data_IF_133470519644
#
_entry.id   IF_133470519644
#
_cell.length_a   1.000
_cell.length_b   1.000
_cell.length_c   1.000
_cell.angle_alpha   90.00
_cell.angle_beta   90.00
_cell.angle_gamma   90.00
#
_symmetry.space_group_name_H-M   'P 1'
#
loop_
_entity.id
_entity.type
_entity.pdbx_description
1 polymer ?
#
# COMPACT_ATOMS: atom_id res chain seq x y z
N UNK A 1 -1.49 31.03 -13.85
CA UNK A 1 -0.64 30.36 -12.66
C UNK A 1 -1.62 28.79 -11.96
N UNK A 2 -1.13 27.48 -12.48
CA UNK A 2 -1.49 26.65 -11.81
C UNK A 2 -1.62 26.42 -10.41
N UNK A 3 -2.96 25.55 -10.43
CA UNK A 3 -3.76 25.94 -9.25
C UNK A 3 -2.88 25.29 -7.81
N UNK A 4 -2.72 25.43 -6.62
CA UNK A 4 -2.27 24.82 -5.73
C UNK A 4 -2.25 23.35 -5.96
N UNK A 5 -3.33 23.07 -6.46
CA UNK A 5 -3.81 21.32 -6.11
C UNK A 5 -2.98 20.86 -7.20
N UNK A 6 -2.82 21.29 -8.34
CA UNK A 6 -2.18 20.77 -9.64
C UNK A 6 -0.71 20.49 -9.54
N UNK A 7 -0.08 21.38 -8.84
CA UNK A 7 1.62 21.83 -7.74
C UNK A 7 1.77 19.82 -6.90
N UNK A 8 1.02 20.07 -6.18
CA UNK A 8 1.25 19.28 -5.57
C UNK A 8 1.09 17.47 -5.98
N UNK A 9 -0.07 17.90 -7.10
CA UNK A 9 -0.23 16.33 -7.60
C UNK A 9 0.88 16.34 -8.86
N UNK A 10 1.93 17.25 -9.48
CA UNK A 10 2.96 17.38 -10.15
C UNK A 10 4.19 16.46 -9.36
N UNK A 11 4.20 16.94 -7.90
CA UNK A 11 5.59 16.50 -7.00
C UNK A 11 5.44 15.23 -6.63
N UNK A 12 3.71 14.72 -6.45
CA UNK A 12 4.05 13.06 -6.05
C UNK A 12 3.94 12.36 -6.94
N UNK A 13 3.89 13.26 -8.05
CA UNK A 13 3.91 12.24 -9.44
C UNK A 13 5.16 11.71 -9.93
N UNK A 14 6.22 13.07 -9.91
CA UNK A 14 7.50 12.90 -9.92
C UNK A 14 8.27 12.09 -8.68
N UNK A 15 8.06 12.11 -7.72
CA UNK A 15 8.58 11.20 -7.00
C UNK A 15 7.97 9.90 -7.10
N UNK A 16 6.52 9.38 -7.30
CA UNK A 16 6.46 8.29 -7.72
C UNK A 16 7.22 7.91 -9.05
N UNK A 17 7.45 8.78 -9.72
CA UNK A 17 8.22 8.21 -11.30
C UNK A 17 9.45 7.83 -11.02
N UNK A 18 10.44 8.55 -10.17
CA UNK A 18 11.43 8.46 -9.62
C UNK A 18 11.72 7.34 -8.73
N UNK A 19 10.60 6.48 -7.81
CA UNK A 19 10.59 5.50 -7.14
C UNK A 19 10.39 4.50 -7.49
N UNK A 20 10.56 4.23 -9.14
CA UNK A 20 10.66 2.79 -10.20
C UNK A 20 11.88 2.62 -9.88
N UNK A 21 12.64 3.67 -10.11
CA UNK A 21 14.21 3.23 -10.56
C UNK A 21 15.16 3.80 -9.17
N UNK A 22 14.69 4.40 -8.62
CA UNK A 22 15.71 4.93 -7.53
C UNK A 22 14.93 4.20 -6.38
N UNK A 23 15.88 3.77 -5.29
CA UNK A 23 15.90 3.55 -3.68
C UNK A 23 15.64 4.71 -2.88
N UNK A 24 14.58 4.70 -2.24
CA UNK A 24 13.98 5.59 -1.25
C UNK A 24 15.38 6.48 -0.58
N UNK A 25 16.30 6.16 -0.23
CA UNK A 25 17.57 7.21 0.33
C UNK A 25 18.41 7.94 -1.14
N UNK A 26 17.95 7.23 -2.63
CA UNK A 26 18.68 8.25 -3.33
C UNK A 26 17.55 9.51 -3.65
N UNK A 27 16.40 9.30 -3.37
CA UNK A 27 15.35 10.24 -3.07
C UNK A 27 15.46 10.89 -2.51
N UNK A 28 15.57 12.42 -3.45
CA UNK A 28 15.18 13.59 -2.47
C UNK A 28 14.93 14.84 -2.77
N UNK A 29 13.79 16.07 -2.39
CA UNK A 29 13.19 16.95 -2.84
C UNK A 29 14.38 17.70 -4.29
N UNK A 30 15.66 17.42 -4.02
CA UNK A 30 16.56 18.13 -5.17
C UNK A 30 16.06 17.35 -6.56
N UNK A 31 16.44 15.65 -6.34
CA UNK A 31 15.79 15.24 -7.63
C UNK A 31 14.51 15.16 -8.00
N UNK A 32 13.43 15.31 -7.05
CA UNK A 32 12.26 15.69 -7.11
C UNK A 32 12.14 16.83 -7.82
N UNK A 33 12.71 17.94 -7.80
CA UNK A 33 12.44 19.22 -8.59
C UNK A 33 13.11 19.27 -9.65
N UNK A 34 14.50 18.33 -10.08
CA UNK A 34 15.19 18.18 -11.08
C UNK A 34 13.94 17.62 -12.63
N UNK A 35 13.14 16.45 -11.51
CA UNK A 35 12.21 15.86 -12.26
C UNK A 35 10.93 17.01 -13.43
N UNK A 36 10.77 17.81 -12.70
CA UNK A 36 9.53 18.69 -12.44
C UNK A 36 9.69 19.84 -13.15
N UNK A 37 11.06 20.04 -13.09
CA UNK A 37 11.45 21.86 -13.32
C UNK A 37 10.43 23.28 -12.24
N UNK A 38 10.26 22.59 -11.16
CA UNK A 38 10.18 23.51 -9.97
C UNK A 38 11.67 23.78 -9.32
N UNK A 39 11.65 24.85 -9.10
CA UNK A 39 12.36 25.08 -7.69
C UNK A 39 12.14 24.32 -6.32
N UNK A 40 13.35 23.78 -6.29
CA UNK A 40 13.34 23.13 -4.57
C UNK A 40 12.87 24.32 -2.74
N UNK A 41 12.94 25.19 -3.20
CA UNK A 41 11.85 26.21 -2.45
C UNK A 41 11.18 26.18 -2.55
N UNK A 42 9.95 25.98 -3.82
CA UNK A 42 8.49 26.09 -4.42
C UNK A 42 7.88 24.79 -3.80
N UNK A 43 9.06 23.25 -3.47
CA UNK A 43 8.24 22.33 -2.93
C UNK A 43 7.70 22.51 -1.88
N UNK A 44 8.84 23.32 -0.70
CA UNK A 44 8.39 24.00 0.38
C UNK A 44 7.48 24.41 0.95
N UNK A 45 6.67 24.68 -0.08
CA UNK A 45 5.58 25.70 0.06
C UNK A 45 3.81 24.29 0.66
N UNK A 46 4.36 23.45 -0.55
CA UNK A 46 3.52 21.71 -0.44
C UNK A 46 3.69 20.93 0.42
N UNK A 47 5.15 20.48 0.46
CA UNK A 47 5.82 19.46 1.56
C UNK A 47 7.06 20.07 2.55
N UNK A 48 7.12 19.66 3.54
CA UNK A 48 8.13 19.97 4.06
C UNK A 48 9.50 18.87 3.84
N UNK A 49 9.01 17.95 3.39
CA UNK A 49 9.82 16.63 3.93
C UNK A 49 9.79 15.71 2.42
N UNK A 50 10.45 14.80 2.08
CA UNK A 50 10.42 13.64 0.93
C UNK A 50 9.35 12.63 1.78
N UNK A 51 9.64 12.83 2.62
CA UNK A 51 8.16 11.66 4.21
C UNK A 51 7.11 11.92 3.74
N UNK A 52 6.93 13.01 3.63
CA UNK A 52 5.40 13.81 3.30
C UNK A 52 4.97 13.77 1.83
N UNK A 53 5.53 13.31 1.40
CA UNK A 53 5.41 13.45 -0.28
C UNK A 53 5.17 11.81 -0.32
N UNK A 54 6.18 10.65 -0.15
CA UNK A 54 5.70 9.60 0.07
C UNK A 54 4.55 8.92 0.94
N UNK A 55 4.28 9.57 2.21
CA UNK A 55 3.16 9.53 2.67
C UNK A 55 1.42 9.88 2.23
N UNK A 56 1.66 11.10 0.95
CA UNK A 56 0.76 11.02 0.15
C UNK A 56 0.46 10.39 -0.75
N UNK A 57 2.10 9.64 -1.91
CA UNK A 57 2.08 8.50 -2.49
C UNK A 57 0.48 6.93 -1.56
N UNK A 58 1.12 6.91 -0.45
CA UNK A 58 0.48 5.71 0.59
C UNK A 58 -0.93 6.19 0.74
N UNK A 59 -1.28 7.26 0.84
CA UNK A 59 -2.93 7.93 1.27
C UNK A 59 -3.65 7.35 -0.48
N UNK A 60 -3.05 7.85 -1.53
CA UNK A 60 -3.58 7.96 -3.03
C UNK A 60 -3.65 6.22 -3.09
N UNK A 61 -2.83 5.47 -2.70
CA UNK A 61 -2.68 3.83 -3.27
C UNK A 61 -3.95 3.13 -1.81
N UNK A 62 -4.02 3.70 -0.75
CA UNK A 62 -4.60 3.12 -0.18
C UNK A 62 -6.50 3.62 -0.32
N UNK A 63 -6.44 4.51 -1.25
CA UNK A 63 -7.61 5.72 -1.75
C UNK A 63 -8.19 4.25 -3.03
N UNK A 64 -7.36 4.48 -3.54
CA UNK A 64 -7.41 3.55 -4.61
C UNK A 64 -7.58 2.01 -4.35
N UNK A 65 -6.79 1.41 -3.30
CA UNK A 65 -7.58 0.26 -3.19
C UNK A 65 -9.07 0.09 -2.06
N UNK A 66 -9.27 0.97 -1.41
CA UNK A 66 -10.66 0.91 -0.82
C UNK A 66 -11.47 1.41 -1.86
N UNK A 67 -11.51 2.09 -3.24
CA UNK A 67 -12.39 1.70 -4.33
C UNK A 67 -12.58 0.49 -4.73
N UNK A 68 -11.61 -0.31 -4.97
CA UNK A 68 -11.80 -1.50 -5.33
C UNK A 68 -12.63 -2.42 -4.05
N UNK A 69 -12.11 -2.31 -2.73
CA UNK A 69 -12.91 -2.81 -1.63
C UNK A 69 -14.37 -2.77 -2.43
N UNK A 70 -14.75 -1.14 -2.26
CA UNK A 70 -16.35 -1.05 -2.75
C UNK A 70 -16.95 -1.78 -3.62
N UNK A 71 -15.95 -1.79 -4.88
CA UNK A 71 -16.50 -2.81 -6.19
C UNK A 71 -16.73 -3.90 -5.80
N UNK A 72 -16.26 -4.78 -4.77
CA UNK A 72 -16.48 -5.91 -4.21
C UNK A 72 -17.78 -6.07 -3.26
N UNK A 73 -17.53 -5.09 -2.32
CA UNK A 73 -18.82 -4.63 -1.59
C UNK A 73 -20.28 -4.10 -2.30
N UNK A 74 -19.92 -3.72 -3.26
CA UNK A 74 -21.66 -3.13 -3.65
C UNK A 74 -21.81 -4.17 -5.06
N UNK A 75 -20.61 -4.77 -5.89
CA UNK A 75 -20.92 -5.69 -6.90
C UNK A 75 -20.86 -6.90 -7.17
N UNK A 76 -21.44 -7.78 -5.72
CA UNK A 76 -21.95 -8.83 -5.26
C UNK A 76 -23.08 -8.76 -3.95
N UNK A 77 -24.11 -9.74 -4.24
CA UNK A 77 -24.80 -9.53 -3.02
C UNK A 77 -24.14 -11.00 -1.75
N UNK A 78 -23.73 -12.15 -2.31
CA UNK A 78 -23.39 -13.15 -1.78
C UNK A 78 -22.00 -13.50 -2.37
N UNK A 79 -21.22 -13.88 -1.32
CA UNK A 79 -19.67 -14.47 -2.02
C UNK A 79 -19.58 -15.88 -0.65
N UNK A 80 -18.88 -16.58 -1.55
CA UNK A 80 -18.30 -17.99 -0.73
C UNK A 80 -16.74 -17.59 -0.62
N UNK A 81 -16.31 -18.28 0.85
CA UNK A 81 -14.71 -17.83 1.37
C UNK A 81 -13.83 -18.15 -0.15
N UNK A 82 -14.23 -18.77 -1.31
CA UNK A 82 -13.03 -18.55 -1.96
C UNK A 82 -12.97 -17.68 -2.83
N UNK A 83 -14.67 -17.40 -3.73
CA UNK A 83 -14.54 -15.89 -4.13
C UNK A 83 -14.37 -14.54 -3.55
N UNK A 84 -14.55 -14.68 -2.10
CA UNK A 84 -14.11 -13.41 -1.57
C UNK A 84 -12.51 -13.28 -1.36
N UNK A 85 -12.11 -14.45 -1.11
CA UNK A 85 -10.58 -14.36 -0.63
C UNK A 85 -10.19 -14.03 -2.77
N UNK A 86 -10.34 -14.76 -3.83
CA UNK A 86 -9.65 -14.51 -5.14
C UNK A 86 -10.09 -13.32 -5.56
N UNK A 87 -11.05 -12.59 -5.01
CA UNK A 87 -11.39 -11.45 -5.27
C UNK A 87 -10.62 -9.99 -4.03
N UNK A 88 -10.62 -10.25 -2.86
CA UNK A 88 -9.79 -9.49 -2.23
C UNK A 88 -8.49 -9.74 -2.80
N UNK A 89 -7.87 -11.11 -3.27
CA UNK A 89 -6.76 -11.11 -3.76
C UNK A 89 -6.33 -10.17 -5.19
N UNK A 90 -6.78 -10.32 -6.17
CA UNK A 90 -7.50 -9.51 -7.29
C UNK A 90 -7.45 -8.12 -6.86
N UNK A 91 -7.48 -7.77 -5.81
CA UNK A 91 -7.61 -6.28 -5.69
C UNK A 91 -6.19 -5.77 -4.66
N UNK A 92 -5.39 -6.76 -4.75
CA UNK A 92 -4.27 -6.55 -4.89
C UNK A 92 -3.15 -6.38 -5.74
N UNK A 93 -3.32 -6.64 -7.15
CA UNK A 93 -2.81 -7.08 -8.47
C UNK A 93 -2.06 -5.35 -8.40
N UNK A 94 -1.21 -5.41 -9.07
CA UNK A 94 -0.66 -3.54 -9.80
C UNK A 94 -0.33 -3.05 -8.33
N UNK A 95 -0.54 -3.27 -7.70
CA UNK A 95 0.17 -2.42 -5.66
C UNK A 95 1.72 -1.97 -4.89
N UNK A 96 2.12 -3.13 -6.41
CA UNK A 96 3.33 -2.90 -5.67
C UNK A 96 4.13 -1.77 -5.10
N UNK A 97 3.74 -0.27 -5.84
CA UNK A 97 4.16 0.70 -5.08
C UNK A 97 3.81 1.16 -3.13
N UNK A 98 2.57 0.48 -2.84
CA UNK A 98 1.90 0.10 -1.75
C UNK A 98 2.53 -0.83 -1.29
N UNK A 99 2.86 -1.90 -1.27
CA UNK A 99 3.44 -3.23 -0.28
C UNK A 99 5.27 -2.69 -0.31
N UNK A 100 6.02 -2.06 -1.32
CA UNK A 100 7.23 -1.69 -1.31
C UNK A 100 7.52 -0.72 -0.31
N UNK A 101 6.95 0.27 -0.25
CA UNK A 101 7.10 1.64 0.85
C UNK A 101 5.99 0.63 2.37
N UNK A 102 5.62 0.42 2.34
CA UNK A 102 4.85 -0.33 3.60
C UNK A 102 6.57 -1.03 3.90
N UNK A 103 6.73 -2.34 3.23
CA UNK A 103 7.48 -2.89 3.69
C UNK A 103 8.63 -2.17 3.96
N UNK A 104 9.37 -1.61 3.30
CA UNK A 104 10.49 -0.78 3.24
C UNK A 104 11.20 0.37 4.03
N UNK A 105 10.04 1.18 4.17
CA UNK A 105 10.14 2.89 4.43
C UNK A 105 9.07 3.62 5.28
N UNK A 106 8.16 2.48 5.71
CA UNK A 106 6.81 3.03 6.52
C UNK A 106 7.55 3.39 7.67
N UNK A 107 8.09 3.41 8.66
CA UNK A 107 8.11 4.02 9.91
C UNK A 107 8.94 5.28 10.12
N UNK A 108 9.92 4.98 8.95
CA UNK A 108 10.75 6.53 8.33
C UNK A 108 9.72 7.78 8.32
N UNK A 109 8.55 7.40 7.19
CA UNK A 109 7.81 7.89 6.31
C UNK A 109 6.87 8.48 7.72
N UNK A 110 6.32 8.01 8.62
CA UNK A 110 5.60 8.24 9.81
C UNK A 110 6.11 9.32 10.16
N UNK A 111 7.12 8.63 11.25
CA UNK A 111 7.72 9.86 12.10
C UNK A 111 8.55 10.78 11.51
N UNK A 112 8.82 11.08 10.43
CA UNK A 112 9.28 12.47 9.75
C UNK A 112 7.93 13.26 8.74
N UNK A 113 6.96 12.88 8.93
CA UNK A 113 6.37 13.25 8.64
C UNK A 113 5.21 14.24 9.87
N UNK A 114 4.61 15.29 9.55
CA UNK A 114 3.74 16.29 10.24
C UNK A 114 2.63 15.71 10.83
N UNK A 115 2.10 15.83 11.73
CA UNK A 115 1.20 14.99 13.00
C UNK A 115 0.39 15.43 11.64
N UNK A 116 -0.58 16.49 11.48
CA UNK A 116 -1.34 16.76 10.35
C UNK A 116 -1.70 15.66 9.67
N UNK A 117 -0.92 15.71 8.15
CA UNK A 117 -0.66 14.63 7.36
C UNK A 117 -0.72 13.53 7.60
N UNK A 118 -0.10 12.73 9.00
CA UNK A 118 -0.04 11.57 9.46
C UNK A 118 -1.22 11.44 9.91
N UNK A 119 -2.01 12.23 10.34
CA UNK A 119 -3.45 12.16 10.86
C UNK A 119 -4.44 11.97 9.72
N UNK A 120 -4.03 12.54 8.48
CA UNK A 120 -5.35 13.04 7.35
C UNK A 120 -4.98 11.11 6.55
N UNK A 121 -3.84 10.45 6.39
CA UNK A 121 -3.11 9.43 5.89
C UNK A 121 -3.92 8.23 7.13
N UNK A 122 -3.89 8.62 7.94
CA UNK A 122 -4.68 7.47 8.81
C UNK A 122 -6.32 7.55 9.05
N UNK A 123 -6.43 8.24 8.66
CA UNK A 123 -7.91 8.16 8.11
C UNK A 123 -8.48 7.65 7.28
N UNK A 124 -7.45 7.63 6.24
CA UNK A 124 -7.65 6.84 4.95
C UNK A 124 -7.68 5.20 5.05
N UNK A 125 -6.76 5.17 5.75
CA UNK A 125 -6.89 3.80 6.18
C UNK A 125 -7.70 2.85 7.35
N UNK A 126 -8.42 4.23 8.20
CA UNK A 126 -9.45 4.00 8.96
C UNK A 126 -10.63 3.26 7.52
N UNK A 127 -10.72 4.57 6.60
CA UNK A 127 -11.83 4.31 6.42
C UNK A 127 -11.47 2.70 5.04
N UNK A 128 -10.33 2.10 4.85
CA UNK A 128 -10.24 1.16 4.36
C UNK A 128 -10.49 0.16 5.04
N UNK A 129 -10.33 -0.11 6.43
CA UNK A 129 -10.95 -0.98 6.97
C UNK A 129 -11.93 -0.83 7.46
N UNK A 130 -13.22 0.38 7.49
CA UNK A 130 -14.13 0.07 7.73
C UNK A 130 -14.97 -0.21 6.55
N UNK A 131 -14.77 -0.39 5.45
CA UNK A 131 -14.77 -0.88 3.98
C UNK A 131 -14.77 -2.49 3.95
N UNK A 132 -13.63 -2.84 4.58
CA UNK A 132 -13.31 -4.20 4.38
C UNK A 132 -14.21 -4.99 5.82
N UNK A 133 -14.19 -4.42 6.44
CA UNK A 133 -15.18 -5.26 7.58
C UNK A 133 -16.33 -4.95 6.96
N UNK A 134 -17.24 -3.72 6.53
CA UNK A 134 -18.45 -4.14 5.87
C UNK A 134 -18.97 -4.99 5.17
N UNK A 135 -17.57 -6.04 4.17
CA UNK A 135 -17.35 -6.91 3.38
C UNK A 135 -17.59 -8.24 4.35
N UNK A 136 -16.80 -8.16 5.24
CA UNK A 136 -16.80 -9.33 6.26
C UNK A 136 -18.46 -9.61 6.56
N UNK A 137 -18.77 -8.44 7.24
CA UNK A 137 -20.21 -8.64 8.02
C UNK A 137 -21.03 -9.23 6.49
N UNK A 138 -21.30 -8.14 5.82
CA UNK A 138 -22.49 -8.95 4.48
C UNK A 138 -22.11 -10.14 3.63
N UNK A 139 -21.18 -10.54 3.81
CA UNK A 139 -20.73 -11.94 3.63
C UNK A 139 -20.18 -13.54 3.84
N UNK A 140 -19.94 -12.63 5.46
CA UNK A 140 -19.87 -13.43 6.32
C UNK A 140 -20.68 -13.07 7.62
N UNK A 141 -22.19 -13.15 7.69
CA UNK A 141 -22.74 -12.54 8.81
C UNK A 141 -22.64 -13.47 10.09
N UNK A 142 -22.35 -14.83 10.15
CA UNK A 142 -21.60 -15.82 11.22
C UNK A 142 -20.61 -15.33 12.28
N UNK A 143 -19.65 -14.26 11.58
CA UNK A 143 -18.71 -14.17 11.70
C UNK A 143 -18.82 -12.94 13.02
N UNK A 144 -18.29 -13.58 14.56
CA UNK A 144 -18.44 -12.40 15.40
C UNK A 144 -17.76 -10.98 15.18
N UNK A 145 -17.73 -9.92 16.06
CA UNK A 145 -17.25 -8.98 15.94
C UNK A 145 -15.41 -9.52 16.08
N UNK A 146 -15.38 -9.85 17.00
CA UNK A 146 -13.74 -10.16 17.43
C UNK A 146 -13.16 -11.08 16.82
N UNK A 147 -14.15 -11.95 15.60
CA UNK A 147 -13.53 -12.37 14.75
C UNK A 147 -12.31 -11.60 13.66
N UNK A 148 -13.45 -10.96 13.13
CA UNK A 148 -13.50 -9.64 12.02
C UNK A 148 -12.43 -9.05 12.70
N UNK A 149 -12.54 -8.20 13.88
CA UNK A 149 -11.20 -7.72 14.16
C UNK A 149 -9.90 -8.89 14.18
N UNK A 150 -10.22 -9.79 14.27
CA UNK A 150 -8.71 -10.91 14.60
C UNK A 150 -8.05 -10.71 12.67
N UNK A 151 -9.11 -11.22 11.93
CA UNK A 151 -9.17 -10.98 10.50
C UNK A 151 -8.44 -9.55 9.71
N UNK A 152 -8.76 -8.35 10.41
CA UNK A 152 -8.12 -6.99 10.36
C UNK A 152 -6.77 -7.19 10.44
N UNK A 153 -6.51 -7.53 11.74
CA UNK A 153 -5.46 -7.50 12.59
C UNK A 153 -4.09 -8.62 12.40
N UNK A 154 -4.80 -9.35 11.62
CA UNK A 154 -3.77 -10.89 11.47
C UNK A 154 -3.36 -9.89 9.51
N UNK A 155 -4.74 -9.97 8.26
CA UNK A 155 -4.37 -9.62 7.03
C UNK A 155 -3.61 -8.13 7.21
N UNK A 156 -3.63 -6.95 7.69
CA UNK A 156 -2.63 -5.61 7.53
C UNK A 156 -1.52 -6.18 7.66
N UNK A 157 -0.89 -6.86 9.22
CA UNK A 157 0.56 -6.70 9.18
C UNK A 157 0.86 -7.41 7.77
N UNK A 158 0.59 -8.92 7.95
CA UNK A 158 1.02 -9.65 7.34
C UNK A 158 1.14 -9.04 5.65
N UNK A 159 0.01 -7.88 5.13
CA UNK A 159 0.75 -7.21 3.87
C UNK A 159 1.49 -6.28 3.68
N UNK A 160 2.21 -6.23 4.75
CA UNK A 160 3.09 -5.15 5.12
C UNK A 160 4.69 -5.64 4.89
N UNK A 161 4.88 -7.48 5.49
CA UNK A 161 5.81 -8.20 5.27
C UNK A 161 5.75 -9.04 3.57
N UNK A 162 4.65 -8.70 3.03
CA UNK A 162 5.03 -9.87 1.93
C UNK A 162 5.69 -9.15 0.62
N UNK A 163 6.16 -7.52 0.29
CA UNK A 163 7.36 -7.52 -0.90
C UNK A 163 8.18 -8.04 -0.58
N UNK A 164 9.34 -8.63 0.06
CA UNK A 164 10.54 -9.31 -0.03
C UNK A 164 10.42 -11.07 -0.32
N UNK A 165 9.20 -11.21 -0.20
CA UNK A 165 8.80 -12.73 -0.58
C UNK A 165 8.40 -12.56 -2.05
N UNK A 166 7.62 -11.50 -2.60
CA UNK A 166 7.13 -11.70 -4.32
C UNK A 166 8.11 -10.81 -4.92
N UNK A 167 8.94 -9.91 -4.77
CA UNK A 167 9.92 -8.89 -5.16
C UNK A 167 11.22 -9.13 -4.95
N UNK A 168 11.90 -10.55 -4.60
CA UNK A 168 13.51 -10.65 -3.83
C UNK A 168 14.72 -10.01 -5.41
N UNK A 169 15.49 -9.14 -4.38
CA UNK A 169 16.25 -8.85 -5.51
C UNK A 169 17.12 -9.92 -5.99
N UNK A 170 18.03 -9.49 -7.49
CA UNK A 170 19.14 -10.62 -7.57
C UNK A 170 19.68 -11.31 -6.80
N UNK A 171 20.35 -10.25 -6.24
CA UNK A 171 21.47 -10.75 -4.56
C UNK A 171 20.46 -11.53 -3.62
N UNK A 172 19.81 -11.38 -3.51
CA UNK A 172 18.50 -11.99 -2.54
C UNK A 172 18.55 -13.60 -3.09
N UNK A 173 18.27 -13.49 -4.16
CA UNK A 173 18.13 -14.70 -4.90
C UNK A 173 19.32 -15.78 -5.48
N UNK A 174 20.42 -14.82 -5.70
CA UNK A 174 21.71 -15.87 -5.44
C UNK A 174 21.68 -16.08 -3.99
N UNK A 175 21.63 -15.75 -2.98
CA UNK A 175 21.78 -15.63 -1.26
C UNK A 175 20.94 -16.88 -1.45
N UNK A 176 19.70 -17.08 -1.44
CA UNK A 176 18.80 -17.94 -1.06
C UNK A 176 19.24 -19.51 -2.54
N UNK A 177 19.88 -19.18 -3.22
CA UNK A 177 20.06 -20.36 -3.73
C UNK A 177 21.58 -21.15 -3.43
N UNK A 178 22.30 -20.14 -2.83
CA UNK A 178 23.45 -20.66 -1.87
C UNK A 178 23.39 -21.42 -0.92
N UNK A 179 21.68 -20.78 0.15
CA UNK A 179 21.49 -21.15 1.12
C UNK A 179 20.98 -22.59 1.06
N UNK A 180 20.43 -23.08 -0.22
CA UNK A 180 19.82 -24.06 -0.40
C UNK A 180 18.07 -23.79 -0.29
N UNK A 181 17.35 -22.69 -0.24
CA UNK A 181 16.30 -21.90 0.16
C UNK A 181 15.84 -22.01 -1.36
N UNK A 182 14.64 -22.37 -1.86
CA UNK A 182 13.52 -22.87 -2.78
C UNK A 182 13.26 -21.19 -2.94
N UNK A 183 13.31 -20.38 -3.97
CA UNK A 183 13.17 -19.18 -4.21
C UNK A 183 11.68 -19.81 -5.25
N UNK A 184 10.68 -19.73 -4.83
CA UNK A 184 8.97 -20.03 -5.51
C UNK A 184 8.63 -19.26 -6.54
N UNK A 185 9.05 -18.32 -6.77
CA UNK A 185 7.95 -16.93 -7.65
C UNK A 185 6.81 -16.76 -7.26
N UNK A 186 6.44 -16.87 -6.02
CA UNK A 186 4.98 -16.41 -5.92
C UNK A 186 4.70 -14.69 -6.23
N UNK A 187 3.55 -14.60 -6.41
CA UNK A 187 2.51 -13.39 -6.93
C UNK A 187 2.10 -12.79 -5.34
N UNK A 188 2.01 -11.65 -4.55
CA UNK A 188 1.07 -10.91 -3.84
C UNK A 188 -0.10 -11.64 -3.80
N UNK A 189 -0.88 -11.60 -4.96
CA UNK A 189 -2.54 -12.41 -5.12
C UNK A 189 -2.34 -13.73 -4.51
N UNK A 190 -1.51 -14.35 -4.93
CA UNK A 190 -1.31 -15.45 -4.31
C UNK A 190 -1.17 -15.92 -2.85
N UNK A 191 -0.30 -14.55 -2.14
CA UNK A 191 0.29 -15.14 -0.81
C UNK A 191 -0.94 -14.41 -0.23
N UNK A 192 -2.08 -13.08 -0.76
CA UNK A 192 -3.10 -12.63 0.00
C UNK A 192 -4.15 -14.01 -0.35
N UNK A 193 -4.04 -14.52 -1.65
CA UNK A 193 -5.65 -15.33 -1.14
C UNK A 193 -5.62 -16.79 -0.05
N UNK A 194 -4.01 -17.35 -0.15
CA UNK A 194 -3.71 -18.16 0.99
C UNK A 194 -3.93 -17.52 2.20
N UNK A 195 -3.57 -16.34 2.81
CA UNK A 195 -3.75 -15.83 3.73
C UNK A 195 -5.32 -15.28 3.81
N UNK A 196 -6.23 -14.74 3.04
CA UNK A 196 -7.43 -14.60 3.60
C UNK A 196 -8.14 -16.40 3.67
N UNK A 197 -7.90 -17.31 2.87
CA UNK A 197 -8.80 -18.80 2.76
C UNK A 197 -8.48 -18.80 4.64
N UNK A 198 -6.73 -19.18 4.90
CA UNK A 198 -6.83 -19.59 6.18
C UNK A 198 -7.42 -18.63 7.39
N UNK A 199 -7.67 -17.16 7.47
CA UNK A 199 -8.48 -16.53 8.15
C UNK A 199 -10.08 -16.47 8.19
N UNK A 200 -10.27 -17.12 7.26
CA UNK A 200 -11.86 -17.62 7.00
C UNK A 200 -12.30 -18.64 7.13
N UNK A 201 -11.31 -19.53 7.61
CA UNK A 201 -11.77 -20.90 7.94
C UNK A 201 -11.59 -22.11 6.62
#
# INVERSE_FOLDING_TARGET
MKDSNERSIEIVMACRKLYRTMSYQEISLKEISCEISISRPSIYNYFVSKEEIFLEILREEYEAWSRSLLEILHGNEKMTKDEFAAALAHSTEGRETLFRIQCMNLYDIEEHSRIERLTEYKKVIRKMMEILNACLVKFFPSMTEEERIGFLYTLLPFMYGIYPYVYPTERQKEAMQRAGIPCRGVTAAQLVYACVRKLLG
#
